data_IF_361990333983
#
_entry.id   IF_361990333983
#
_cell.length_a   1.000
_cell.length_b   1.000
_cell.length_c   1.000
_cell.angle_alpha   90.00
_cell.angle_beta   90.00
_cell.angle_gamma   90.00
#
_symmetry.space_group_name_H-M   'P 1'
#
loop_
_entity.id
_entity.type
_entity.pdbx_description
1 polymer ?
#
# COMPACT_ATOMS: atom_id res chain seq x y z
N UNK A 1 30.89 11.03 28.67
CA UNK A 1 30.56 9.83 28.30
C UNK A 1 28.99 9.79 28.24
N UNK A 2 28.10 10.10 27.53
CA UNK A 2 26.98 10.28 27.75
C UNK A 2 26.35 9.07 27.32
N UNK A 3 25.66 8.73 28.17
CA UNK A 3 24.65 7.12 28.35
C UNK A 3 23.08 7.86 27.47
N UNK A 4 23.72 7.83 26.37
CA UNK A 4 22.24 7.58 25.84
C UNK A 4 21.21 6.83 26.45
N UNK A 5 20.07 7.03 26.80
CA UNK A 5 18.86 6.78 27.50
C UNK A 5 18.27 5.38 26.46
N UNK A 6 18.36 4.67 25.98
CA UNK A 6 17.61 3.82 25.10
C UNK A 6 16.42 3.62 25.46
N UNK A 7 15.58 3.86 24.70
CA UNK A 7 13.97 3.79 24.59
C UNK A 7 13.74 2.63 24.39
N UNK A 8 12.99 2.08 25.67
CA UNK A 8 12.63 0.42 25.42
C UNK A 8 11.02 0.46 25.20
N UNK A 9 10.86 -0.60 23.85
CA UNK A 9 9.42 -0.58 24.02
C UNK A 9 8.37 -1.45 25.21
N UNK A 10 7.28 -0.99 25.67
CA UNK A 10 6.56 -0.97 26.59
C UNK A 10 5.88 -2.87 25.83
N UNK A 11 6.05 -3.25 24.54
CA UNK A 11 5.33 -4.57 24.41
C UNK A 11 6.33 -5.67 23.75
N UNK A 12 7.37 -5.14 23.49
CA UNK A 12 8.85 -5.77 23.17
C UNK A 12 9.93 -5.80 24.39
N UNK A 13 9.74 -5.02 24.91
CA UNK A 13 11.00 -4.92 25.88
C UNK A 13 12.48 -4.81 25.04
N UNK A 14 12.49 -3.96 24.13
CA UNK A 14 13.35 -4.30 22.64
C UNK A 14 13.67 -2.71 22.44
N UNK A 15 14.72 -2.48 21.98
CA UNK A 15 15.04 -0.77 22.07
C UNK A 15 14.21 0.01 20.77
N UNK A 16 13.88 0.93 21.13
CA UNK A 16 13.15 2.03 20.04
C UNK A 16 14.17 2.61 19.02
N UNK A 17 14.66 2.69 17.77
CA UNK A 17 15.17 3.40 17.17
C UNK A 17 14.80 3.68 16.19
N UNK A 18 13.98 3.59 15.26
CA UNK A 18 13.22 4.60 13.65
C UNK A 18 12.50 5.10 14.32
N UNK A 19 11.42 5.09 15.21
CA UNK A 19 10.02 5.22 15.52
C UNK A 19 10.67 6.59 16.88
N UNK A 20 11.76 6.59 17.43
CA UNK A 20 12.02 7.01 18.61
C UNK A 20 11.94 8.42 18.60
N UNK A 21 12.13 9.52 17.36
CA UNK A 21 11.12 10.82 17.70
C UNK A 21 9.84 10.64 18.35
N UNK A 22 9.35 9.47 17.48
CA UNK A 22 7.65 9.41 17.83
C UNK A 22 7.50 8.41 18.89
N UNK A 23 8.50 8.15 20.39
CA UNK A 23 7.98 7.35 21.34
C UNK A 23 7.16 7.52 21.85
N UNK A 24 6.81 8.57 22.45
CA UNK A 24 5.26 9.04 23.48
C UNK A 24 4.24 8.86 22.44
N UNK A 25 4.21 8.91 21.38
CA UNK A 25 2.82 9.06 20.47
C UNK A 25 2.61 7.66 20.45
N UNK A 26 3.55 6.71 20.26
CA UNK A 26 3.12 5.39 20.80
C UNK A 26 3.24 4.74 21.36
N UNK A 27 2.43 5.22 22.42
CA UNK A 27 2.13 4.55 24.09
C UNK A 27 3.64 4.16 24.36
N UNK A 28 4.71 4.61 24.28
CA UNK A 28 5.97 4.22 24.31
C UNK A 28 6.50 2.76 23.78
N UNK A 29 5.96 2.33 22.36
CA UNK A 29 6.36 1.30 21.48
C UNK A 29 7.24 1.32 20.49
N UNK A 30 7.23 0.26 19.63
CA UNK A 30 7.66 0.39 18.49
C UNK A 30 6.37 0.81 17.76
N UNK A 31 6.45 1.51 16.36
CA UNK A 31 5.15 2.04 15.57
C UNK A 31 4.55 0.10 15.15
N UNK A 32 5.43 -0.40 15.23
CA UNK A 32 4.43 -1.70 14.71
C UNK A 32 4.11 -2.63 15.67
N UNK A 33 4.87 -2.31 16.96
CA UNK A 33 3.43 -3.21 18.46
C UNK A 33 2.70 -2.06 18.59
N UNK A 34 2.83 -0.69 18.41
CA UNK A 34 1.25 -0.10 18.79
C UNK A 34 1.00 -0.17 17.67
N UNK A 35 1.08 -0.50 16.31
CA UNK A 35 -0.19 -0.88 15.58
C UNK A 35 -1.17 -2.04 15.56
N UNK A 36 -0.15 -3.11 16.22
CA UNK A 36 -0.97 -4.41 16.77
C UNK A 36 -1.75 -4.77 18.17
N UNK A 37 -1.37 -3.40 19.12
CA UNK A 37 -1.84 -3.08 20.11
C UNK A 37 -3.10 -2.68 20.36
N UNK A 38 -3.47 -1.61 19.53
CA UNK A 38 -4.39 -0.40 19.24
C UNK A 38 -5.34 -0.75 18.16
N UNK A 39 -4.44 -0.71 17.03
CA UNK A 39 -5.31 -0.78 15.29
C UNK A 39 -5.79 -2.02 14.98
N UNK A 40 -5.15 -3.40 15.34
CA UNK A 40 -6.23 -4.39 14.97
C UNK A 40 -6.79 -5.03 16.11
N UNK A 41 -7.41 -4.67 17.20
CA UNK A 41 -7.92 -4.79 18.23
C UNK A 41 -9.41 -5.78 18.08
N UNK A 42 -9.76 -5.50 16.68
CA UNK A 42 -11.10 -5.70 16.44
C UNK A 42 -11.37 -6.60 15.14
N UNK A 43 -10.50 -6.88 14.44
CA UNK A 43 -10.10 -7.87 13.35
C UNK A 43 -9.22 -8.35 13.28
N UNK A 44 -8.60 -9.92 12.18
CA UNK A 44 -7.60 -10.49 12.65
C UNK A 44 -6.48 -9.87 11.94
N UNK A 45 -5.31 -9.92 12.73
CA UNK A 45 -3.57 -9.43 12.27
C UNK A 45 -3.12 -9.52 11.40
N UNK A 46 -3.56 -10.64 10.67
CA UNK A 46 -3.24 -10.56 9.16
C UNK A 46 -3.66 -9.94 7.85
N UNK A 47 -4.97 -8.92 8.49
CA UNK A 47 -6.08 -8.61 7.85
C UNK A 47 -5.35 -7.12 7.80
N UNK A 48 -5.88 -6.35 6.69
CA UNK A 48 -5.27 -4.56 6.32
C UNK A 48 -6.09 -3.87 7.03
N UNK A 49 -5.62 -3.37 7.75
CA UNK A 49 -6.15 -1.60 8.37
C UNK A 49 -6.25 -0.85 7.12
N UNK A 50 -7.25 0.38 7.80
CA UNK A 50 -7.15 1.75 7.20
C UNK A 50 -6.26 2.66 7.38
N UNK A 51 -5.28 2.14 8.01
CA UNK A 51 -4.55 3.46 8.25
C UNK A 51 -3.45 3.49 7.35
N UNK A 52 -3.48 3.14 5.81
CA UNK A 52 -2.66 2.79 5.58
C UNK A 52 -0.78 2.70 5.39
N UNK A 53 -0.01 2.05 5.05
CA UNK A 53 1.17 1.61 5.37
C UNK A 53 1.12 0.46 6.46
N UNK A 54 -0.16 -0.36 6.76
CA UNK A 54 -0.09 -1.37 7.96
C UNK A 54 0.77 -2.89 6.92
N UNK A 55 1.55 -3.24 8.12
CA UNK A 55 2.56 -4.12 7.59
C UNK A 55 2.05 -5.54 7.31
N UNK A 56 0.47 -5.70 7.60
CA UNK A 56 -0.32 -6.87 6.95
C UNK A 56 -0.65 -6.68 5.86
N UNK A 57 -0.94 -5.44 4.97
CA UNK A 57 -1.11 -5.53 3.85
C UNK A 57 -0.17 -5.80 2.41
N UNK A 58 0.67 -6.56 3.34
CA UNK A 58 1.57 -7.68 2.16
C UNK A 58 0.82 -8.93 1.91
N UNK A 59 0.45 -9.35 3.26
CA UNK A 59 0.00 -10.97 3.71
C UNK A 59 -1.51 -10.87 2.46
N UNK A 60 -2.26 -9.66 2.50
CA UNK A 60 -3.35 -9.63 1.52
C UNK A 60 -3.63 -10.30 0.42
N UNK A 61 -4.83 -11.25 0.00
CA UNK A 61 -4.82 -11.50 -1.71
C UNK A 61 -4.13 -10.88 -2.81
N UNK A 62 -4.05 -9.39 -2.58
CA UNK A 62 -3.06 -8.35 -3.87
C UNK A 62 -2.99 -9.11 -5.24
N UNK A 63 -1.67 -10.41 -4.91
CA UNK A 63 -1.43 -10.91 -6.18
C UNK A 63 -2.50 -11.81 -6.68
N UNK A 64 -3.23 -12.35 -5.82
CA UNK A 64 -4.41 -13.03 -6.57
C UNK A 64 -5.92 -11.98 -7.77
N UNK A 65 -6.02 -10.95 -6.92
CA UNK A 65 -6.84 -9.78 -7.37
C UNK A 65 -5.94 -9.15 -9.05
N UNK A 66 -4.87 -9.12 -8.74
CA UNK A 66 -3.95 -8.67 -9.73
C UNK A 66 -4.00 -9.67 -10.67
N UNK A 67 -3.73 -10.49 -10.77
CA UNK A 67 -3.56 -11.78 -11.44
C UNK A 67 -5.64 -11.63 -12.71
N UNK A 68 -6.48 -11.88 -11.33
CA UNK A 68 -7.94 -11.55 -11.75
C UNK A 68 -7.96 -10.26 -12.76
N UNK A 69 -7.79 -8.75 -12.36
CA UNK A 69 -7.29 -7.81 -13.15
C UNK A 69 -7.12 -8.03 -14.51
N UNK A 70 -5.76 -8.56 -14.35
CA UNK A 70 -4.97 -8.72 -15.94
C UNK A 70 -5.61 -9.34 -16.48
N UNK A 71 -6.29 -10.68 -16.11
CA UNK A 71 -7.20 -11.71 -17.25
C UNK A 71 -8.34 -11.05 -17.34
N UNK A 72 -9.27 -10.37 -16.87
CA UNK A 72 -10.30 -9.65 -17.32
C UNK A 72 -10.32 -8.29 -18.27
N UNK A 73 -9.31 -7.78 -18.61
CA UNK A 73 -8.33 -6.61 -19.23
C UNK A 73 -7.75 -7.71 -20.37
N UNK A 74 -7.36 -8.28 -20.75
CA UNK A 74 -6.93 -9.23 -21.69
C UNK A 74 -7.70 -9.54 -22.76
N UNK A 75 -9.02 -10.27 -21.78
CA UNK A 75 -10.90 -10.52 -22.31
C UNK A 75 -10.98 -9.18 -22.72
N UNK A 76 -11.19 -7.93 -22.35
CA UNK A 76 -11.54 -6.75 -22.73
C UNK A 76 -11.13 -6.13 -23.90
N UNK A 77 -9.61 -6.04 -24.04
CA UNK A 77 -8.59 -5.63 -24.63
C UNK A 77 -9.09 -6.68 -26.15
N UNK A 78 -9.11 -8.11 -26.03
CA UNK A 78 -9.31 -9.41 -27.18
C UNK A 78 -10.93 -8.81 -27.76
N UNK A 79 -11.54 -8.05 -27.00
CA UNK A 79 -13.22 -7.95 -27.69
C UNK A 79 -13.60 -6.24 -28.23
N UNK A 80 -12.46 -5.99 -28.70
CA UNK A 80 -12.12 -4.49 -28.87
C UNK A 80 -12.96 -3.24 -28.39
N UNK A 81 -12.59 -3.18 -26.78
CA UNK A 81 -12.61 -2.48 -26.06
C UNK A 81 -12.44 -1.48 -26.45
N UNK A 82 -13.04 -0.26 -26.02
CA UNK A 82 -12.82 1.01 -26.42
C UNK A 82 -11.15 2.04 -25.87
N UNK A 83 -10.39 1.48 -25.48
CA UNK A 83 -9.15 1.78 -24.89
C UNK A 83 -8.46 3.05 -25.55
N UNK A 84 -8.75 3.87 -24.48
CA UNK A 84 -7.21 5.28 -25.10
C UNK A 84 -6.14 4.85 -25.46
N UNK A 85 -5.56 4.23 -24.94
CA UNK A 85 -4.37 2.91 -25.12
C UNK A 85 -4.31 1.99 -25.18
N UNK A 86 -4.58 1.57 -26.43
CA UNK A 86 -4.98 0.29 -27.42
C UNK A 86 -3.90 -0.95 -27.69
N UNK A 87 -3.07 -0.07 -28.01
CA UNK A 87 -1.78 -1.05 -28.04
C UNK A 87 -0.84 -1.17 -27.16
N UNK A 88 -0.42 -2.37 -26.83
CA UNK A 88 0.85 -2.86 -26.16
C UNK A 88 1.74 -1.83 -25.50
N UNK A 89 2.47 -0.96 -26.81
CA UNK A 89 3.11 -0.11 -26.32
C UNK A 89 2.74 1.22 -25.62
N UNK A 90 1.87 1.94 -25.89
CA UNK A 90 0.64 2.61 -25.50
C UNK A 90 0.35 2.53 -24.40
N UNK A 91 -0.13 1.10 -23.73
CA UNK A 91 -1.08 0.81 -22.51
C UNK A 91 0.65 1.09 -21.78
N UNK A 92 1.50 0.16 -21.84
CA UNK A 92 2.75 0.24 -20.90
C UNK A 92 3.23 1.58 -20.72
N UNK A 93 3.13 2.31 -21.61
CA UNK A 93 3.51 3.38 -21.50
C UNK A 93 3.23 3.98 -20.82
N UNK A 94 1.37 4.23 -20.98
CA UNK A 94 0.41 4.52 -19.45
C UNK A 94 0.36 4.41 -18.25
N UNK A 95 0.38 2.89 -18.22
CA UNK A 95 1.30 2.29 -16.84
C UNK A 95 2.18 2.70 -16.32
N UNK A 96 2.99 3.25 -17.11
CA UNK A 96 4.56 3.66 -15.99
C UNK A 96 3.95 4.80 -16.19
N UNK A 97 3.36 5.77 -17.00
CA UNK A 97 3.17 7.31 -16.39
C UNK A 97 2.22 7.08 -15.20
N UNK A 98 1.19 6.72 -15.25
CA UNK A 98 0.29 5.98 -13.85
C UNK A 98 0.86 6.24 -12.69
N UNK A 99 1.87 5.08 -12.76
CA UNK A 99 2.51 4.38 -11.55
C UNK A 99 3.53 5.69 -10.98
N UNK A 100 4.18 6.59 -11.54
CA UNK A 100 4.90 7.17 -11.48
C UNK A 100 3.85 8.69 -10.63
N UNK A 101 3.02 8.88 -11.18
CA UNK A 101 2.06 10.27 -10.72
C UNK A 101 1.08 9.74 -9.54
N UNK A 102 1.01 8.30 -9.33
CA UNK A 102 -0.17 6.93 -8.56
C UNK A 102 -0.18 8.15 -7.11
N UNK A 103 0.18 8.76 -6.26
CA UNK A 103 0.64 9.80 -5.15
C UNK A 103 -0.81 10.23 -5.45
N UNK A 104 -0.51 11.26 -6.25
CA UNK A 104 -1.40 12.48 -6.94
C UNK A 104 -2.67 11.38 -7.24
N UNK A 105 -2.95 10.88 -7.69
CA UNK A 105 -4.43 10.59 -8.04
C UNK A 105 -4.88 9.97 -6.74
N UNK A 106 -4.12 9.16 -5.59
CA UNK A 106 -4.65 9.05 -4.14
C UNK A 106 -5.31 10.21 -3.54
N UNK A 107 -4.12 11.12 -3.47
CA UNK A 107 -4.45 12.31 -2.32
C UNK A 107 -5.37 13.38 -3.24
N UNK A 108 -5.65 13.64 -4.68
CA UNK A 108 -6.90 14.20 -5.59
C UNK A 108 -8.17 13.64 -4.67
N UNK A 109 -8.48 12.07 -4.64
CA UNK A 109 -9.09 11.49 -4.27
C UNK A 109 -9.80 11.71 -2.04
N UNK A 110 -8.87 12.15 -1.88
CA UNK A 110 -9.07 12.18 -0.11
C UNK A 110 -8.75 10.66 -0.10
N UNK A 111 -7.97 9.85 -0.76
CA UNK A 111 -7.67 8.96 -0.39
C UNK A 111 -5.74 8.39 0.17
N UNK A 112 -5.77 7.70 0.90
CA UNK A 112 -4.10 7.20 1.57
C UNK A 112 -3.34 6.47 0.74
N UNK A 113 -2.66 6.79 0.09
CA UNK A 113 -1.60 5.60 -0.81
C UNK A 113 -2.06 4.12 -0.25
N UNK A 114 -1.96 3.48 -1.23
CA UNK A 114 -2.07 2.38 -0.39
C UNK A 114 -0.94 1.40 0.29
N UNK A 115 -0.41 0.70 1.43
CA UNK A 115 0.78 0.02 1.81
C UNK A 115 1.32 -0.86 0.43
N UNK A 116 0.09 -1.48 0.01
CA UNK A 116 0.40 -2.41 -0.23
C UNK A 116 1.04 -2.10 -2.08
N UNK A 117 1.81 -2.42 -2.66
CA UNK A 117 2.14 -2.77 -3.93
C UNK A 117 1.74 -3.43 -4.88
N UNK A 118 0.69 -4.36 -4.91
CA UNK A 118 -0.06 -4.73 -5.42
C UNK A 118 -1.95 -4.16 -5.46
N UNK A 119 -1.76 -3.46 -4.87
CA UNK A 119 -3.06 -2.77 -4.79
C UNK A 119 -2.57 -1.51 -5.88
N UNK A 120 -1.57 -0.79 -5.64
CA UNK A 120 -0.98 0.20 -6.75
C UNK A 120 -0.92 -0.07 -7.59
N UNK A 121 -0.35 -1.61 -8.38
CA UNK A 121 -0.53 -2.16 -9.80
C UNK A 121 -1.56 -2.54 -10.18
N UNK A 122 -2.61 -2.69 -9.34
CA UNK A 122 -3.90 -2.99 -9.45
C UNK A 122 -4.71 -2.24 -10.73
N UNK A 123 -4.66 -0.87 -9.40
CA UNK A 123 -5.04 0.32 -10.02
C UNK A 123 -4.28 0.95 -10.99
N UNK A 124 -3.23 0.50 -11.19
CA UNK A 124 -2.74 1.35 -12.53
C UNK A 124 -3.02 0.24 -13.78
N UNK A 125 -2.94 -0.94 -13.56
CA UNK A 125 -3.29 -2.03 -14.53
C UNK A 125 -4.49 -1.27 -15.27
N UNK A 126 -5.70 -0.98 -14.44
CA UNK A 126 -7.18 -0.63 -15.08
C UNK A 126 -6.78 1.23 -15.67
N UNK A 127 -6.43 1.80 -15.13
CA UNK A 127 -5.87 3.09 -15.43
C UNK A 127 -5.13 3.15 -16.43
N UNK A 128 -4.15 2.71 -16.86
CA UNK A 128 -3.63 2.34 -18.26
C UNK A 128 -4.43 2.37 -19.76
N UNK A 129 -5.96 1.93 -19.49
CA UNK A 129 -6.77 1.78 -20.50
C UNK A 129 -7.20 3.05 -21.12
N UNK A 130 -6.97 4.06 -19.88
CA UNK A 130 -7.59 5.51 -20.27
C UNK A 130 -6.67 6.89 -19.77
N UNK A 131 -5.69 6.27 -19.16
CA UNK A 131 -4.52 7.51 -18.32
C UNK A 131 -3.93 8.11 -20.20
N UNK A 132 -3.86 9.17 -20.23
CA UNK A 132 -3.02 10.15 -21.20
C UNK A 132 -1.74 9.90 -20.13
#
# INVERSE_FOLDING_TARGET
MLHHMELMCRRSHRPVRVSAAQFDVFEQMHYVCFHYEFEHDAFDVDEECSAGGCPSATIATGRGIVIGTARALAIESASDAPWANPTVHEYLEAFARWLEDSDGYYINQGRVPPGSGWEVVNDGLRAATTYE
#
